data_IF_351004363982
#
_entry.id   IF_351004363982
#
_cell.length_a   1.000
_cell.length_b   1.000
_cell.length_c   1.000
_cell.angle_alpha   90.00
_cell.angle_beta   90.00
_cell.angle_gamma   90.00
#
_symmetry.space_group_name_H-M   'P 1'
#
loop_
_entity.id
_entity.type
_entity.pdbx_description
1 polymer ?
#
# COMPACT_ATOMS: atom_id res chain seq x y z
N UNK A 1 -0.68 -58.86 -15.56
CA UNK A 1 -1.26 -58.60 -14.65
C UNK A 1 0.21 -58.79 -13.76
N UNK A 2 0.24 -58.01 -12.93
CA UNK A 2 1.50 -57.77 -12.24
C UNK A 2 0.98 -59.06 -10.53
N UNK A 3 1.44 -60.32 -10.76
CA UNK A 3 1.25 -60.84 -9.58
C UNK A 3 1.97 -61.15 -8.53
N UNK A 4 1.84 -61.23 -7.22
CA UNK A 4 2.37 -60.90 -6.00
C UNK A 4 2.90 -62.61 -6.22
N UNK A 5 4.41 -62.85 -5.91
CA UNK A 5 4.80 -63.96 -5.67
C UNK A 5 4.20 -64.61 -4.65
N UNK A 6 4.29 -66.18 -4.65
CA UNK A 6 3.50 -67.20 -4.01
C UNK A 6 4.02 -67.22 -2.27
N UNK A 7 5.21 -66.60 -2.02
CA UNK A 7 5.85 -66.36 -0.70
C UNK A 7 5.43 -65.20 -0.16
N UNK A 8 4.89 -63.97 -0.69
CA UNK A 8 4.25 -62.96 0.26
C UNK A 8 3.52 -62.97 1.20
N UNK A 9 4.17 -62.23 2.46
CA UNK A 9 3.49 -62.83 3.66
C UNK A 9 2.42 -61.45 3.87
N UNK A 10 0.94 -61.63 4.20
CA UNK A 10 0.73 -60.67 4.41
C UNK A 10 0.82 -59.13 5.28
N UNK A 11 2.25 -59.65 6.16
CA UNK A 11 2.83 -57.99 6.35
C UNK A 11 3.49 -57.17 4.97
N UNK A 12 3.88 -58.85 4.15
CA UNK A 12 4.49 -57.67 2.77
C UNK A 12 3.58 -56.93 1.96
N UNK A 13 2.38 -57.54 1.97
CA UNK A 13 1.12 -56.90 1.26
C UNK A 13 0.84 -55.87 1.74
N UNK A 14 0.53 -55.45 3.34
CA UNK A 14 0.48 -54.14 3.86
C UNK A 14 1.29 -52.88 3.51
N UNK A 15 2.53 -53.76 3.43
CA UNK A 15 3.38 -53.08 3.07
C UNK A 15 3.69 -51.88 1.78
N UNK A 16 2.91 -53.20 0.69
CA UNK A 16 3.16 -52.41 -0.55
C UNK A 16 2.18 -51.94 -0.98
N UNK A 17 1.14 -52.02 -0.19
CA UNK A 17 -0.50 -51.08 -0.16
C UNK A 17 -0.38 -49.59 0.31
N UNK A 18 0.71 -49.47 1.79
CA UNK A 18 1.02 -48.10 2.44
C UNK A 18 1.80 -47.70 1.45
N UNK A 19 2.98 -48.06 0.93
CA UNK A 19 3.76 -47.71 0.42
C UNK A 19 3.06 -47.14 -1.25
N UNK A 20 2.33 -47.68 -1.81
CA UNK A 20 1.45 -47.05 -2.69
C UNK A 20 0.71 -46.03 -2.48
N UNK A 21 -0.42 -46.14 -1.01
CA UNK A 21 -1.31 -44.95 -0.63
C UNK A 21 -0.58 -43.52 -0.66
N UNK A 22 1.17 -43.69 -0.13
CA UNK A 22 1.78 -42.79 -0.02
C UNK A 22 2.31 -42.00 -1.09
N UNK A 23 3.05 -42.63 -2.11
CA UNK A 23 2.69 -41.94 -3.44
C UNK A 23 1.91 -41.43 -4.25
N UNK A 24 0.57 -41.82 -4.12
CA UNK A 24 -0.24 -41.35 -4.60
C UNK A 24 -0.84 -39.94 -4.16
N UNK A 25 -0.74 -40.15 -2.48
CA UNK A 25 -1.01 -39.02 -1.92
C UNK A 25 0.34 -37.70 -1.53
N UNK A 26 1.70 -37.49 -2.10
CA UNK A 26 2.44 -37.38 -2.34
C UNK A 26 2.01 -36.77 -4.13
N UNK A 27 1.79 -37.74 -4.95
CA UNK A 27 1.31 -36.60 -6.04
C UNK A 27 0.42 -36.11 -6.13
N UNK A 28 -0.66 -36.18 -5.33
CA UNK A 28 -1.93 -35.22 -5.07
C UNK A 28 -1.54 -33.79 -4.54
N UNK A 29 -0.49 -33.97 -3.45
CA UNK A 29 0.11 -32.83 -2.98
C UNK A 29 1.01 -32.47 -3.93
N UNK A 30 1.79 -32.89 -4.22
CA UNK A 30 2.69 -31.66 -5.53
C UNK A 30 1.61 -30.76 -6.16
N UNK A 31 0.32 -31.73 -6.98
CA UNK A 31 -0.27 -31.33 -7.94
C UNK A 31 -1.19 -29.90 -7.23
N UNK A 32 -1.54 -30.00 -5.71
CA UNK A 32 -2.14 -28.84 -4.98
C UNK A 32 -1.18 -27.65 -4.44
N UNK A 33 0.09 -28.17 -4.40
CA UNK A 33 0.75 -27.02 -4.09
C UNK A 33 1.62 -26.39 -5.81
N UNK A 34 1.73 -27.35 -6.38
CA UNK A 34 2.24 -26.78 -7.97
C UNK A 34 3.84 -26.24 -7.57
N UNK A 35 4.28 -25.71 -8.86
CA UNK A 35 5.74 -25.31 -9.00
C UNK A 35 5.94 -24.44 -8.17
N UNK A 36 7.27 -25.16 -7.52
CA UNK A 36 8.75 -26.05 -8.07
C UNK A 36 8.01 -26.65 -7.51
N UNK A 37 7.26 -27.37 -6.96
CA UNK A 37 6.92 -28.99 -6.21
C UNK A 37 6.68 -29.90 -7.90
N UNK A 38 7.36 -30.83 -7.28
CA UNK A 38 6.69 -32.14 -8.30
C UNK A 38 6.89 -33.54 -7.73
N UNK A 39 6.00 -34.32 -8.56
CA UNK A 39 5.10 -35.39 -7.72
C UNK A 39 6.72 -36.58 -7.89
N UNK A 40 7.84 -36.53 -8.04
CA UNK A 40 8.58 -36.81 -7.88
C UNK A 40 9.72 -36.55 -6.48
N UNK A 41 9.54 -35.17 -5.93
CA UNK A 41 10.13 -35.23 -4.35
C UNK A 41 9.72 -35.85 -3.74
N UNK A 42 10.71 -36.14 -2.75
CA UNK A 42 10.05 -36.41 -1.19
C UNK A 42 9.34 -35.61 -0.45
N UNK A 43 8.86 -35.86 0.57
CA UNK A 43 8.18 -35.09 1.52
C UNK A 43 8.59 -34.02 2.04
N UNK A 44 9.87 -33.82 2.04
CA UNK A 44 10.79 -33.41 3.14
C UNK A 44 11.33 -32.15 1.70
N UNK A 45 11.31 -33.08 0.99
CA UNK A 45 11.80 -31.63 -0.34
C UNK A 45 10.41 -30.47 -0.23
N UNK A 46 9.58 -31.41 -0.49
CA UNK A 46 7.66 -30.61 -0.85
C UNK A 46 7.80 -29.61 0.46
N UNK A 47 7.73 -30.18 1.81
CA UNK A 47 8.02 -29.25 3.00
C UNK A 47 8.47 -28.04 3.18
N UNK A 48 10.03 -28.43 2.13
CA UNK A 48 11.37 -27.41 2.46
C UNK A 48 10.65 -26.16 1.18
N UNK A 49 10.11 -26.60 0.28
CA UNK A 49 9.82 -26.02 -1.15
C UNK A 49 8.48 -25.08 -0.66
N UNK A 50 7.15 -25.41 -0.02
CA UNK A 50 6.82 -24.96 0.48
C UNK A 50 6.78 -23.75 1.43
N UNK A 51 8.20 -23.96 2.60
CA UNK A 51 8.28 -23.31 3.46
C UNK A 51 8.81 -21.94 2.83
N UNK A 52 9.34 -22.09 1.73
CA UNK A 52 10.48 -21.06 0.69
C UNK A 52 9.47 -20.32 0.18
N UNK A 53 8.47 -21.18 -0.56
CA UNK A 53 7.16 -20.22 -1.46
C UNK A 53 6.44 -19.02 -0.12
N UNK A 54 6.23 -19.97 1.14
CA UNK A 54 5.90 -18.88 2.12
C UNK A 54 6.41 -17.53 2.42
N UNK A 55 7.64 -18.32 2.67
CA UNK A 55 9.06 -17.21 3.25
C UNK A 55 8.73 -15.65 1.97
N UNK A 56 8.77 -16.61 0.82
CA UNK A 56 8.64 -15.07 -0.27
C UNK A 56 7.53 -14.35 -0.30
N UNK A 57 6.15 -15.17 -0.19
CA UNK A 57 5.07 -14.09 0.37
C UNK A 57 5.36 -13.44 1.20
N UNK A 58 5.67 -13.78 2.05
CA UNK A 58 6.16 -12.76 3.73
C UNK A 58 6.78 -11.74 2.94
N UNK A 59 8.13 -11.78 2.32
CA UNK A 59 9.03 -11.34 1.80
C UNK A 59 8.18 -10.05 1.14
N UNK A 60 7.63 -10.73 0.15
CA UNK A 60 6.97 -9.73 -0.93
C UNK A 60 5.70 -8.72 -0.26
N UNK A 61 5.08 -9.32 0.59
CA UNK A 61 4.39 -8.16 1.54
C UNK A 61 5.10 -6.94 2.36
N UNK A 62 6.16 -7.53 3.05
CA UNK A 62 6.71 -6.57 3.64
C UNK A 62 7.47 -5.82 2.72
N UNK A 63 8.32 -5.88 1.59
CA UNK A 63 8.44 -5.06 0.74
C UNK A 63 7.36 -4.13 -0.08
N UNK A 64 6.64 -4.60 0.32
CA UNK A 64 5.04 -3.84 -0.30
C UNK A 64 4.47 -2.95 1.02
N UNK A 65 4.75 -2.75 2.30
CA UNK A 65 4.79 -2.14 3.14
C UNK A 65 4.08 -2.67 4.91
N UNK A 66 3.19 -4.22 3.97
CA UNK A 66 2.89 -5.06 5.12
C UNK A 66 3.56 -5.60 5.77
N UNK A 67 3.88 -5.57 7.16
CA UNK A 67 4.43 -6.50 7.93
C UNK A 67 3.89 -7.66 8.03
N UNK A 68 5.18 -8.85 7.53
CA UNK A 68 4.81 -10.31 7.44
C UNK A 68 6.06 -10.91 7.56
N UNK A 69 5.84 -12.64 8.46
CA UNK A 69 7.30 -13.04 8.60
C UNK A 69 6.85 -14.33 7.87
N UNK A 70 7.97 -15.38 7.66
CA UNK A 70 7.70 -16.32 6.98
C UNK A 70 7.85 -17.60 8.41
N UNK A 71 7.26 -17.12 9.37
CA UNK A 71 7.21 -18.12 10.65
C UNK A 71 5.37 -18.51 10.40
N UNK A 72 4.68 -17.22 10.06
CA UNK A 72 3.43 -16.93 10.20
C UNK A 72 2.76 -18.06 9.33
N UNK A 73 1.81 -18.85 9.81
CA UNK A 73 0.11 -19.36 8.88
C UNK A 73 0.47 -19.06 7.55
N UNK A 74 -0.03 -19.92 6.76
CA UNK A 74 -0.36 -19.29 5.15
C UNK A 74 -1.66 -18.64 5.36
N UNK A 75 -2.60 -18.91 5.90
CA UNK A 75 -3.81 -17.88 5.85
C UNK A 75 -3.36 -16.68 6.55
N UNK A 76 -2.65 -16.43 7.55
CA UNK A 76 -2.52 -15.31 7.93
C UNK A 76 -1.97 -14.46 7.02
N UNK A 77 -0.99 -15.14 6.48
CA UNK A 77 -0.43 -14.42 5.10
C UNK A 77 -1.60 -14.39 3.50
N UNK A 78 -2.15 -14.72 3.29
CA UNK A 78 -3.43 -14.71 2.70
C UNK A 78 -4.69 -13.79 3.65
N UNK A 79 -5.06 -13.44 4.56
CA UNK A 79 -5.55 -12.20 5.11
C UNK A 79 -4.56 -10.92 5.16
N UNK A 80 -3.57 -10.72 5.23
CA UNK A 80 -2.80 -9.94 4.83
C UNK A 80 -2.84 -9.39 3.51
N UNK A 81 -3.01 -10.54 2.76
CA UNK A 81 -2.75 -10.03 1.45
C UNK A 81 -4.16 -9.14 0.90
N UNK A 82 -5.34 -9.60 1.78
CA UNK A 82 -6.80 -9.43 1.76
C UNK A 82 -6.95 -7.50 2.15
N UNK A 83 -6.38 -7.82 3.31
CA UNK A 83 -5.63 -6.46 4.33
C UNK A 83 -4.94 -5.43 3.49
N UNK A 84 -4.59 -5.79 2.14
CA UNK A 84 -3.53 -4.90 1.94
C UNK A 84 -4.00 -3.63 1.24
N UNK A 85 -3.99 -2.34 1.44
CA UNK A 85 -3.99 -1.31 0.71
C UNK A 85 -3.43 -0.23 -0.07
N UNK A 86 -2.33 -0.89 -0.02
CA UNK A 86 -1.20 -0.30 -0.69
C UNK A 86 -0.74 1.07 -0.52
N UNK A 87 0.02 1.74 -0.77
CA UNK A 87 0.32 3.72 -1.33
C UNK A 87 -1.50 4.22 -1.90
N UNK A 88 -1.85 4.71 -1.19
CA UNK A 88 -3.36 5.57 -2.20
C UNK A 88 -2.90 7.13 -2.13
N UNK A 89 -3.61 7.21 -3.36
CA UNK A 89 -3.60 9.05 -3.48
C UNK A 89 -4.77 9.40 -4.26
N UNK A 90 -5.48 10.52 -4.11
CA UNK A 90 -6.37 11.25 -4.48
C UNK A 90 -6.15 12.54 -5.05
N UNK A 91 -6.90 13.11 -6.16
CA UNK A 91 -6.71 14.62 -6.47
C UNK A 91 -8.16 15.40 -7.18
N UNK A 92 -7.89 16.65 -6.99
CA UNK A 92 -8.77 17.13 -7.49
C UNK A 92 -8.77 18.58 -7.50
N UNK A 93 -9.74 19.03 -7.53
CA UNK A 93 -10.15 20.59 -7.56
C UNK A 93 -11.18 21.21 -6.43
N UNK A 94 -10.68 22.54 -6.68
CA UNK A 94 -11.72 23.23 -5.66
C UNK A 94 -11.90 24.79 -5.93
N UNK A 95 -13.16 25.65 -5.94
CA UNK A 95 -12.71 26.28 -5.83
C UNK A 95 -13.49 27.60 -4.58
N UNK A 96 -13.00 28.35 -4.05
CA UNK A 96 -13.23 29.76 -3.03
C UNK A 96 -13.67 30.70 -3.27
N UNK A 97 -14.75 31.89 -2.74
CA UNK A 97 -15.04 32.96 -2.94
C UNK A 97 -14.20 33.94 -1.65
N UNK A 98 -13.29 34.45 -1.80
CA UNK A 98 -12.94 34.74 -0.27
C UNK A 98 -11.83 34.07 -0.01
N UNK A 99 -11.79 34.23 1.37
CA UNK A 99 -10.69 33.09 2.53
C UNK A 99 -11.73 32.17 3.13
N UNK A 100 -11.31 31.57 3.65
CA UNK A 100 -12.26 30.19 4.11
C UNK A 100 -11.34 28.91 3.83
N UNK A 101 -12.23 28.27 4.39
CA UNK A 101 -11.94 26.57 4.94
C UNK A 101 -12.78 26.08 3.87
N UNK A 102 -12.03 25.03 3.55
CA UNK A 102 -12.49 23.56 2.41
C UNK A 102 -12.33 22.58 3.03
N UNK A 103 -13.37 21.73 2.78
CA UNK A 103 -13.40 20.08 3.18
C UNK A 103 -13.14 19.46 2.01
N UNK A 104 -12.13 18.67 1.63
CA UNK A 104 -12.36 17.54 0.95
C UNK A 104 -12.73 16.60 1.66
N UNK A 105 -13.72 15.44 1.41
CA UNK A 105 -14.24 14.03 1.86
C UNK A 105 -14.33 13.20 1.25
N UNK A 106 -14.59 11.94 1.55
CA UNK A 106 -14.56 10.78 0.93
C UNK A 106 -13.14 10.49 0.15
N UNK A 107 -11.90 10.47 0.50
CA UNK A 107 -10.86 9.95 0.30
C UNK A 107 -10.32 8.64 0.11
N UNK A 108 -11.19 7.71 0.52
CA UNK A 108 -11.04 6.11 1.16
C UNK A 108 -9.53 6.28 2.22
N UNK A 109 -9.02 6.96 2.50
CA UNK A 109 -7.95 7.28 3.22
C UNK A 109 -7.40 8.35 4.07
N UNK A 110 -6.55 7.86 5.12
CA UNK A 110 -6.01 9.44 5.98
C UNK A 110 -4.84 9.68 4.40
N UNK A 111 -4.91 10.75 4.53
CA UNK A 111 -3.96 11.29 3.75
C UNK A 111 -2.88 11.63 5.37
N UNK A 112 -1.59 11.25 4.79
CA UNK A 112 -0.14 11.60 5.59
C UNK A 112 0.26 12.87 5.02
N UNK A 113 0.38 13.07 3.98
CA UNK A 113 0.36 14.78 2.85
C UNK A 113 -0.29 14.98 2.01
N UNK A 114 -0.60 16.15 2.35
CA UNK A 114 -1.37 16.99 1.16
C UNK A 114 -0.96 18.07 0.45
N UNK A 115 -1.32 18.38 -0.79
CA UNK A 115 -0.94 19.83 -1.71
C UNK A 115 -1.60 20.57 -1.99
N UNK A 116 -1.93 21.42 -1.61
CA UNK A 116 -2.65 22.37 -2.58
C UNK A 116 -2.12 23.57 -3.24
N UNK A 117 -2.29 23.88 -4.37
CA UNK A 117 -2.33 24.93 -5.05
C UNK A 117 -3.36 25.66 -6.09
N UNK A 118 -3.19 27.16 -5.91
CA UNK A 118 -3.53 27.42 -6.90
C UNK A 118 -3.60 27.47 -8.36
N UNK A 119 -4.73 27.41 -9.19
CA UNK A 119 -4.62 27.12 -10.40
C UNK A 119 -4.53 28.56 -11.45
N UNK A 120 -3.30 28.71 -11.75
CA UNK A 120 -2.64 29.99 -12.25
C UNK A 120 -2.85 30.04 -13.69
N UNK A 121 -4.00 31.04 -14.16
CA UNK A 121 -4.45 31.89 -15.39
C UNK A 121 -3.15 32.50 -15.86
N UNK A 122 -2.01 31.99 -16.39
CA UNK A 122 -1.13 33.01 -17.05
C UNK A 122 -0.44 34.28 -16.85
N UNK A 123 -1.01 34.85 -15.83
CA UNK A 123 -0.42 36.44 -15.73
C UNK A 123 0.00 36.85 -14.15
N UNK A 124 -0.39 35.59 -13.16
CA UNK A 124 -0.24 36.06 -12.09
C UNK A 124 0.67 35.01 -11.02
N UNK A 125 1.80 35.60 -10.95
CA UNK A 125 3.11 34.77 -10.15
C UNK A 125 2.72 34.46 -8.69
N UNK A 126 1.48 34.40 -7.98
CA UNK A 126 1.16 34.29 -6.79
C UNK A 126 1.39 32.58 -6.86
N UNK A 127 2.33 31.91 -6.56
CA UNK A 127 1.85 30.38 -6.25
C UNK A 127 1.75 30.34 -4.91
N UNK A 128 0.36 30.21 -4.73
CA UNK A 128 -0.16 29.91 -3.11
C UNK A 128 -0.11 28.32 -3.42
N UNK A 129 0.89 27.91 -2.29
CA UNK A 129 1.29 26.35 -2.81
C UNK A 129 1.24 26.04 -0.84
N UNK A 130 0.83 24.72 -0.65
CA UNK A 130 0.58 24.52 0.69
C UNK A 130 0.67 23.15 0.78
N UNK A 131 1.35 22.49 1.49
CA UNK A 131 1.97 21.64 1.69
C UNK A 131 2.35 21.08 3.17
N UNK A 132 1.08 19.99 3.69
CA UNK A 132 1.39 19.82 5.37
C UNK A 132 1.82 17.94 5.20
N UNK A 133 2.46 17.95 6.65
CA UNK A 133 2.74 16.65 7.08
C UNK A 133 1.70 16.64 7.93
N UNK A 134 1.24 15.06 8.20
CA UNK A 134 0.25 15.13 9.61
C UNK A 134 1.26 14.51 10.77
N UNK A 135 2.74 14.15 10.56
CA UNK A 135 3.40 13.79 11.65
C UNK A 135 3.87 15.19 12.10
N UNK A 136 4.01 15.75 11.17
CA UNK A 136 5.75 17.36 11.90
C UNK A 136 4.41 18.18 12.37
N UNK A 137 3.25 18.63 11.50
CA UNK A 137 2.35 19.58 11.51
C UNK A 137 2.98 20.63 10.74
N UNK A 138 3.86 21.08 9.87
CA UNK A 138 4.08 21.87 9.49
C UNK A 138 3.76 22.06 8.20
N UNK A 139 3.18 23.06 7.71
CA UNK A 139 2.68 24.09 6.87
C UNK A 139 3.42 24.65 6.01
N UNK A 140 4.31 24.26 4.85
CA UNK A 140 4.61 25.21 3.96
C UNK A 140 4.04 26.44 3.11
N UNK A 141 3.79 27.88 3.23
CA UNK A 141 2.99 28.81 2.92
C UNK A 141 4.20 29.31 2.00
N UNK A 142 4.22 29.09 -0.22
CA UNK A 142 4.29 30.17 -0.66
C UNK A 142 3.51 31.28 -0.75
N UNK A 143 3.57 32.37 -0.68
CA UNK A 143 3.22 33.54 -1.17
C UNK A 143 3.87 34.17 -1.95
N UNK A 144 3.86 34.54 -3.41
CA UNK A 144 4.99 35.07 -3.91
C UNK A 144 4.63 36.54 -4.70
N UNK A 145 4.62 37.99 -3.57
CA UNK A 145 4.06 38.94 -3.86
C UNK A 145 5.64 39.74 -4.98
N UNK A 146 4.29 39.97 -6.05
CA UNK A 146 4.86 40.57 -7.42
C UNK A 146 5.93 41.67 -7.02
N UNK A 147 6.48 41.36 -8.46
CA UNK A 147 8.14 42.00 -8.56
C UNK A 147 8.13 43.47 -8.32
N UNK A 148 9.10 43.70 -7.20
CA UNK A 148 10.10 44.41 -6.94
C UNK A 148 10.97 43.98 -7.72
N UNK A 149 11.72 44.84 -8.80
CA UNK A 149 12.96 44.40 -9.62
C UNK A 149 14.32 43.76 -9.11
N UNK A 150 14.27 42.64 -8.86
CA UNK A 150 15.75 41.82 -8.27
C UNK A 150 14.55 40.57 -7.27
N UNK A 151 13.38 40.70 -7.26
CA UNK A 151 12.77 40.05 -6.13
C UNK A 151 13.28 38.37 -5.56
N UNK A 152 14.11 38.61 -4.46
CA UNK A 152 14.53 37.09 -3.77
C UNK A 152 12.54 36.13 -3.37
N UNK A 153 12.97 34.82 -3.90
CA UNK A 153 11.88 34.17 -3.47
C UNK A 153 12.17 34.10 -1.80
N UNK A 154 11.54 34.00 -0.82
CA UNK A 154 11.16 34.50 0.35
C UNK A 154 10.33 33.29 0.75
N UNK A 155 10.89 31.92 1.16
CA UNK A 155 9.44 30.89 1.78
C UNK A 155 9.66 30.83 3.14
N UNK A 156 8.49 31.60 4.17
CA UNK A 156 8.53 31.54 5.09
C UNK A 156 7.93 30.48 5.83
N UNK A 157 8.56 29.60 6.15
CA UNK A 157 7.67 28.64 7.31
C UNK A 157 7.07 29.42 8.54
N UNK A 158 5.92 29.06 8.66
CA UNK A 158 5.34 30.05 9.25
C UNK A 158 4.53 28.55 10.22
N UNK A 159 5.64 28.99 11.75
CA UNK A 159 4.76 27.48 12.45
C UNK A 159 3.40 28.00 12.87
N UNK A 160 2.51 28.24 12.18
CA UNK A 160 1.14 28.65 12.34
C UNK A 160 0.13 27.87 13.32
N UNK A 161 0.00 28.04 15.03
CA UNK A 161 -0.91 27.54 15.87
C UNK A 161 -1.80 27.01 15.37
N UNK A 162 -2.32 27.95 14.54
CA UNK A 162 -3.64 27.58 13.88
C UNK A 162 -4.24 26.82 12.63
N UNK A 163 -4.49 25.89 13.00
CA UNK A 163 -5.53 25.06 11.66
C UNK A 163 -5.82 24.67 10.07
N UNK A 164 -4.36 25.28 9.78
CA UNK A 164 -4.38 25.74 7.84
C UNK A 164 -4.79 24.42 7.16
N UNK A 165 -4.44 23.82 7.70
CA UNK A 165 -4.27 22.23 6.69
C UNK A 165 -4.55 20.94 8.22
N UNK A 166 -5.59 20.70 8.16
CA UNK A 166 -5.59 19.24 9.29
C UNK A 166 -6.15 17.82 8.34
N UNK A 167 -5.82 16.67 8.71
CA UNK A 167 -6.19 15.92 8.15
C UNK A 167 -6.78 14.50 9.10
N UNK A 168 -7.53 13.87 8.57
CA UNK A 168 -8.07 13.18 9.45
C UNK A 168 -8.85 11.87 8.06
N UNK A 169 -9.31 10.91 9.04
CA UNK A 169 -9.47 9.56 8.51
C UNK A 169 -9.64 9.38 7.17
N UNK A 170 -10.76 10.12 6.56
CA UNK A 170 -10.77 9.82 5.13
C UNK A 170 -11.39 11.36 4.66
N UNK A 171 -11.03 12.15 4.80
CA UNK A 171 -10.97 13.71 4.64
C UNK A 171 -9.51 14.69 5.02
N UNK A 172 -9.53 16.02 4.22
CA UNK A 172 -8.51 17.17 4.75
C UNK A 172 -9.70 18.25 5.06
N UNK A 173 -9.40 18.98 5.74
CA UNK A 173 -9.44 20.15 5.31
C UNK A 173 -8.51 21.51 5.38
N UNK A 174 -8.66 22.81 4.49
CA UNK A 174 -7.61 23.56 4.08
C UNK A 174 -8.60 24.81 4.40
N UNK A 175 -7.77 25.75 5.05
CA UNK A 175 -8.04 27.15 5.32
C UNK A 175 -7.00 28.17 4.13
N UNK A 176 -7.92 28.57 2.78
CA UNK A 176 -6.98 29.01 1.97
C UNK A 176 -7.49 30.50 1.88
N UNK A 177 -6.56 31.36 1.47
CA UNK A 177 -6.51 32.76 1.72
C UNK A 177 -6.96 33.28 -0.08
N UNK A 178 -7.76 34.03 -0.07
CA UNK A 178 -7.57 34.72 -1.36
C UNK A 178 -8.35 35.80 -2.01
N UNK A 179 -7.58 36.95 -2.19
CA UNK A 179 -7.64 38.62 -2.80
C UNK A 179 -8.77 38.46 -3.92
N UNK A 180 -9.14 37.43 -4.11
CA UNK A 180 -9.98 37.24 -5.58
C UNK A 180 -11.43 36.81 -5.50
N UNK A 181 -12.38 37.25 -6.22
CA UNK A 181 -13.73 36.68 -6.41
C UNK A 181 -13.67 35.10 -7.05
N UNK A 182 -13.69 34.15 -6.50
CA UNK A 182 -13.69 32.46 -7.18
C UNK A 182 -12.05 32.20 -7.57
N UNK A 183 -11.52 31.96 -6.52
CA UNK A 183 -10.12 31.03 -6.91
C UNK A 183 -10.02 29.67 -7.16
N UNK A 184 -9.70 28.67 -7.94
CA UNK A 184 -9.63 27.52 -8.23
C UNK A 184 -8.09 27.12 -7.73
N UNK A 185 -8.13 26.22 -7.06
CA UNK A 185 -7.29 25.31 -6.64
C UNK A 185 -7.43 24.06 -6.87
N UNK A 186 -6.04 23.24 -6.85
CA UNK A 186 -5.88 21.92 -7.23
C UNK A 186 -5.26 21.41 -5.83
N UNK A 187 -5.62 19.97 -5.62
CA UNK A 187 -5.19 19.25 -4.41
C UNK A 187 -4.63 17.68 -4.59
N UNK A 188 -3.34 17.30 -4.02
CA UNK A 188 -3.34 16.11 -4.45
C UNK A 188 -3.17 15.75 -2.85
N UNK A 189 -3.55 14.79 -2.45
CA UNK A 189 -3.96 13.59 -1.48
C UNK A 189 -2.57 12.90 -1.24
N UNK A 190 -2.07 11.83 0.04
CA UNK A 190 -1.14 10.87 -0.33
C UNK A 190 -1.32 10.17 1.09
N UNK A 191 -1.32 8.81 1.40
CA UNK A 191 -1.13 7.86 2.55
C UNK A 191 0.47 7.57 2.37
#
# INVERSE_FOLDING_TARGET
MAQLPNTASIKDMVTALQTMECINQKADLAAVVGSPVVSTDDVATIITKLQNAKSTLAANLTAKGQAASGSEGVQSLADKVGAYNGKRWAGGTFTINGSGTVTVNGLGFKPNYVMVYQNNTRSSFDINVYIGNAKDTDVFFKNTLGPAFGGHVSGSTQNLTNNFLQMYDDYFSVFAITNLSATSFRWLAFE
#
